data_IF_210405106028
#
_entry.id   IF_210405106028
#
_cell.length_a   1.000
_cell.length_b   1.000
_cell.length_c   1.000
_cell.angle_alpha   90.00
_cell.angle_beta   90.00
_cell.angle_gamma   90.00
#
_symmetry.space_group_name_H-M   'P 1'
#
loop_
_entity.id
_entity.type
_entity.pdbx_description
1 polymer ?
#
# COMPACT_ATOMS: atom_id res chain seq x y z
N UNK A 1 -27.01 6.58 62.75
CA UNK A 1 -27.96 6.20 61.78
C UNK A 1 -27.68 7.03 60.97
N UNK A 2 -27.81 7.06 59.59
CA UNK A 2 -28.50 8.20 58.69
C UNK A 2 -28.04 9.65 58.68
N UNK A 3 -27.23 10.42 57.45
CA UNK A 3 -27.71 10.11 55.91
C UNK A 3 -26.67 11.08 55.72
N UNK A 4 -26.10 10.56 54.38
CA UNK A 4 -26.29 10.73 52.67
C UNK A 4 -26.35 12.48 52.38
N UNK A 5 -25.46 13.16 51.58
CA UNK A 5 -25.71 13.27 50.25
C UNK A 5 -23.95 13.92 49.94
N UNK A 6 -23.70 12.82 48.78
CA UNK A 6 -23.31 13.85 47.10
C UNK A 6 -22.14 14.93 47.30
N UNK A 7 -21.03 14.84 47.39
CA UNK A 7 -20.61 16.02 46.41
C UNK A 7 -19.72 14.75 45.18
N UNK A 8 -20.50 15.49 44.17
CA UNK A 8 -19.79 15.09 43.23
C UNK A 8 -18.96 15.55 42.46
N UNK A 9 -18.07 15.07 42.47
CA UNK A 9 -16.65 15.34 41.31
C UNK A 9 -16.90 14.81 40.08
N UNK A 10 -16.68 16.14 39.48
CA UNK A 10 -16.76 16.10 37.81
C UNK A 10 -14.99 15.60 37.76
N UNK A 11 -15.00 14.06 37.74
CA UNK A 11 -14.23 13.30 36.37
C UNK A 11 -14.01 13.70 35.27
N UNK A 12 -13.00 14.50 34.90
CA UNK A 12 -13.09 14.50 33.41
C UNK A 12 -12.36 13.25 32.23
N UNK A 13 -13.79 12.86 31.70
CA UNK A 13 -14.18 11.56 31.35
C UNK A 13 -12.94 11.60 29.79
N UNK A 14 -11.62 10.83 30.02
CA UNK A 14 -10.35 10.92 29.08
C UNK A 14 -11.58 10.23 27.89
N UNK A 15 -12.25 10.93 27.10
CA UNK A 15 -12.96 10.09 26.05
C UNK A 15 -11.28 10.00 24.78
N UNK A 16 -10.40 8.67 24.71
CA UNK A 16 -10.57 7.90 24.00
C UNK A 16 -10.02 8.49 22.75
N UNK A 17 -8.71 8.19 22.53
CA UNK A 17 -8.01 8.90 21.44
C UNK A 17 -8.69 8.29 20.16
N UNK A 18 -8.90 8.99 19.37
CA UNK A 18 -9.18 8.64 18.18
C UNK A 18 -8.53 7.79 17.24
N UNK A 19 -8.59 6.50 17.48
CA UNK A 19 -7.20 5.60 16.20
C UNK A 19 -8.05 6.21 15.34
N UNK A 20 -6.67 6.61 14.84
CA UNK A 20 -6.75 6.95 13.11
C UNK A 20 -6.59 5.55 12.89
N UNK A 21 -7.93 4.93 12.52
CA UNK A 21 -8.41 3.88 11.62
C UNK A 21 -7.86 4.59 10.18
N UNK A 22 -6.86 3.75 9.78
CA UNK A 22 -6.06 3.54 8.40
C UNK A 22 -7.02 3.90 7.33
N UNK A 23 -6.83 5.03 7.03
CA UNK A 23 -7.74 5.11 5.84
C UNK A 23 -6.93 4.13 4.62
N UNK A 24 -7.72 3.22 4.40
CA UNK A 24 -7.16 1.61 3.48
C UNK A 24 -7.21 2.69 1.86
N UNK A 25 -6.53 3.51 1.72
CA UNK A 25 -6.71 4.08 -0.06
C UNK A 25 -7.28 2.87 -0.37
N UNK A 26 -8.33 2.68 -1.44
CA UNK A 26 -8.79 1.99 -1.82
C UNK A 26 -8.62 2.18 -3.57
N UNK A 27 -7.09 1.57 -3.61
CA UNK A 27 -6.25 1.21 -4.76
C UNK A 27 -7.08 1.10 -5.73
N UNK A 28 -7.19 1.21 -7.53
CA UNK A 28 -7.94 0.76 -8.40
C UNK A 28 -6.32 -0.77 -8.63
N UNK A 29 -7.06 -1.40 -9.53
CA UNK A 29 -6.34 -2.94 -10.18
C UNK A 29 -4.90 -1.68 -10.99
N UNK A 30 -5.35 -1.18 -11.66
CA UNK A 30 -4.16 0.08 -12.66
C UNK A 30 -3.12 0.50 -11.50
N UNK A 31 -3.85 1.56 -10.34
CA UNK A 31 -2.48 1.83 -9.41
C UNK A 31 -2.11 0.69 -8.77
N UNK A 32 -2.41 -0.18 -8.49
CA UNK A 32 -2.11 -1.31 -7.69
C UNK A 32 -0.91 -2.09 -8.58
N UNK A 33 -1.44 -2.10 -10.21
CA UNK A 33 -0.34 -2.54 -10.57
C UNK A 33 0.94 -1.70 -10.90
N UNK A 34 0.88 -0.99 -10.89
CA UNK A 34 1.64 0.69 -10.63
C UNK A 34 2.54 0.35 -9.51
N UNK A 35 2.13 -0.06 -8.26
CA UNK A 35 2.68 -0.52 -7.30
C UNK A 35 3.57 -1.66 -7.46
N UNK A 36 2.77 -3.07 -7.83
CA UNK A 36 4.04 -4.00 -8.24
C UNK A 36 4.89 -3.73 -9.63
N UNK A 37 4.67 -2.81 -10.25
CA UNK A 37 6.14 -3.00 -11.09
C UNK A 37 7.05 -1.99 -10.28
N UNK A 38 6.80 -1.10 -9.20
CA UNK A 38 7.84 0.23 -8.65
C UNK A 38 8.40 -0.77 -7.27
N UNK A 39 7.98 -2.11 -6.97
CA UNK A 39 8.51 -2.76 -6.20
C UNK A 39 9.89 -3.82 -6.72
N UNK A 40 9.83 -3.69 -7.76
CA UNK A 40 10.95 -4.31 -8.45
C UNK A 40 12.57 -3.49 -8.59
N UNK A 41 12.38 -2.03 -8.49
CA UNK A 41 12.88 -0.74 -8.61
C UNK A 41 12.16 0.30 -9.13
N UNK A 42 13.02 1.97 -8.49
CA UNK A 42 12.57 3.09 -8.77
C UNK A 42 12.75 3.10 -10.65
N UNK A 43 11.54 3.70 -11.49
CA UNK A 43 12.04 3.80 -12.68
C UNK A 43 11.03 5.14 -13.25
N UNK A 44 11.02 5.32 -14.31
CA UNK A 44 10.77 6.59 -14.84
C UNK A 44 9.31 6.27 -15.56
N UNK A 45 8.49 7.13 -15.85
CA UNK A 45 7.14 6.86 -16.28
C UNK A 45 7.11 6.63 -17.83
N UNK A 46 8.29 6.13 -18.50
CA UNK A 46 8.59 5.52 -19.82
C UNK A 46 8.06 3.89 -19.78
N UNK A 47 8.91 3.57 -18.80
CA UNK A 47 9.62 2.28 -17.97
C UNK A 47 8.05 1.46 -17.81
N UNK A 48 7.82 2.18 -16.60
CA UNK A 48 6.34 1.66 -15.94
C UNK A 48 5.85 1.40 -17.20
N UNK A 49 5.37 2.60 -18.19
CA UNK A 49 4.02 2.19 -19.49
C UNK A 49 4.72 0.95 -19.74
N UNK A 50 5.68 0.77 -20.01
CA UNK A 50 5.93 -0.15 -21.14
C UNK A 50 5.93 -1.51 -20.22
N UNK A 51 6.11 -1.96 -18.52
CA UNK A 51 6.07 -2.97 -18.12
C UNK A 51 4.46 -2.89 -18.29
N UNK A 52 3.81 -1.82 -18.37
CA UNK A 52 1.99 -1.71 -17.77
C UNK A 52 1.42 -2.37 -18.92
N UNK A 53 2.10 -2.08 -20.44
CA UNK A 53 1.87 -2.33 -21.60
C UNK A 53 2.24 -4.09 -22.07
N UNK A 54 3.29 -4.23 -21.56
CA UNK A 54 3.75 -5.78 -21.47
C UNK A 54 2.72 -6.50 -20.91
N UNK A 55 2.51 -6.37 -19.34
CA UNK A 55 1.09 -6.73 -18.40
C UNK A 55 -0.32 -6.61 -19.58
N UNK A 56 -0.64 -5.89 -19.70
CA UNK A 56 -1.76 -5.50 -20.51
C UNK A 56 -2.14 -6.21 -21.96
N UNK A 57 -0.67 -6.93 -22.93
CA UNK A 57 -0.48 -6.80 -23.97
C UNK A 57 -1.09 -5.99 -24.98
N UNK A 58 -1.37 -4.58 -24.18
CA UNK A 58 -2.51 -3.72 -24.78
C UNK A 58 -1.46 -2.34 -24.71
N UNK A 59 -2.10 -1.37 -25.36
CA UNK A 59 -1.46 0.23 -25.13
C UNK A 59 -1.64 0.87 -24.42
N UNK A 60 -1.15 1.31 -23.42
CA UNK A 60 -1.51 2.39 -21.90
C UNK A 60 -1.42 3.79 -22.53
N UNK A 61 -2.66 4.08 -22.27
CA UNK A 61 -2.98 5.55 -22.66
C UNK A 61 -1.81 6.38 -21.63
N UNK A 62 -1.22 7.51 -22.09
CA UNK A 62 -0.51 8.97 -21.45
C UNK A 62 -1.68 9.42 -19.99
N UNK A 63 -3.07 9.58 -20.60
CA UNK A 63 -3.81 9.94 -19.55
C UNK A 63 -4.07 9.05 -19.35
N UNK A 64 -4.11 7.87 -18.86
CA UNK A 64 -4.10 6.80 -18.08
C UNK A 64 -3.31 6.81 -17.15
N UNK A 65 -2.09 6.50 -17.25
CA UNK A 65 -0.71 6.39 -16.46
C UNK A 65 -0.35 7.64 -15.30
N UNK A 66 -0.30 8.49 -15.99
CA UNK A 66 -0.09 9.83 -15.31
C UNK A 66 -0.95 10.59 -14.19
N UNK A 67 -2.54 10.71 -14.77
CA UNK A 67 -3.08 10.89 -13.23
C UNK A 67 -3.21 9.56 -12.11
N UNK A 68 -2.64 8.69 -12.61
CA UNK A 68 -2.46 7.68 -11.88
C UNK A 68 -1.16 7.76 -10.89
N UNK A 69 -0.38 7.88 -11.50
CA UNK A 69 0.96 7.92 -11.18
C UNK A 69 0.76 9.50 -9.79
N UNK A 70 0.34 10.79 -10.35
CA UNK A 70 0.14 11.83 -9.79
C UNK A 70 -0.69 11.88 -8.46
N UNK A 71 -1.74 10.79 -8.44
CA UNK A 71 -2.69 10.08 -7.33
C UNK A 71 -2.15 9.33 -6.68
N UNK A 72 -1.19 8.79 -6.99
CA UNK A 72 -0.05 7.85 -5.92
C UNK A 72 0.56 8.35 -4.91
N UNK A 73 1.45 9.46 -5.76
CA UNK A 73 2.05 10.73 -5.18
C UNK A 73 1.41 11.55 -4.17
N UNK A 74 0.41 12.17 -4.76
CA UNK A 74 -0.59 12.70 -3.71
C UNK A 74 -0.70 11.54 -2.29
N UNK A 75 -1.39 10.70 -2.88
CA UNK A 75 -1.61 10.09 -1.47
C UNK A 75 -0.06 9.28 -0.53
N UNK A 76 0.89 9.45 -0.94
CA UNK A 76 2.01 9.34 -0.36
C UNK A 76 2.55 7.90 -0.43
N UNK A 77 2.22 7.24 -1.61
CA UNK A 77 2.61 5.60 -1.42
C UNK A 77 3.20 5.61 -2.88
N UNK A 78 3.93 7.01 -3.97
CA UNK A 78 4.76 6.72 -4.52
C UNK A 78 5.74 7.76 -4.52
N UNK A 79 6.74 8.36 -4.36
CA UNK A 79 7.95 9.38 -4.28
C UNK A 79 7.96 9.74 -5.83
N UNK A 80 8.32 11.00 -6.11
CA UNK A 80 8.27 11.05 -7.27
C UNK A 80 9.87 12.14 -7.15
N UNK A 81 10.72 11.92 -7.73
CA UNK A 81 12.06 12.71 -8.09
C UNK A 81 12.84 13.15 -9.65
N UNK A 82 12.67 14.68 -9.47
CA UNK A 82 13.06 14.93 -10.71
C UNK A 82 14.78 15.13 -11.28
N UNK A 83 14.51 14.08 -12.00
CA UNK A 83 16.20 14.23 -12.87
C UNK A 83 16.15 15.31 -13.83
N UNK A 84 15.84 15.40 -14.09
CA UNK A 84 15.57 16.56 -15.38
C UNK A 84 14.07 17.19 -15.37
N UNK A 85 14.21 18.38 -16.02
CA UNK A 85 13.07 19.31 -16.53
C UNK A 85 12.20 18.50 -17.44
N UNK A 86 12.33 16.92 -17.72
CA UNK A 86 11.53 16.33 -18.39
C UNK A 86 11.39 15.00 -17.82
N UNK A 87 12.55 14.49 -17.37
CA UNK A 87 12.38 13.02 -16.96
C UNK A 87 11.86 13.12 -15.04
N UNK A 88 10.85 12.51 -14.95
CA UNK A 88 10.56 11.92 -13.59
C UNK A 88 10.82 10.19 -13.36
N UNK A 89 11.13 10.40 -11.98
CA UNK A 89 11.63 8.88 -11.70
C UNK A 89 10.45 8.79 -10.51
N UNK A 90 10.09 7.77 -10.66
CA UNK A 90 8.98 7.15 -9.88
C UNK A 90 9.51 5.90 -8.84
N UNK A 91 9.31 6.04 -7.23
CA UNK A 91 9.77 4.86 -6.26
C UNK A 91 8.64 4.82 -5.41
N UNK A 92 8.80 3.69 -5.19
CA UNK A 92 7.60 2.65 -4.07
C UNK A 92 8.18 3.60 -2.25
N UNK A 93 7.40 4.38 -2.01
CA UNK A 93 7.30 4.62 -0.68
C UNK A 93 7.14 3.51 0.30
N UNK A 94 7.96 3.72 1.74
CA UNK A 94 7.61 2.82 2.59
C UNK A 94 6.00 2.10 3.05
N UNK A 95 4.88 3.67 3.03
CA UNK A 95 3.58 3.27 2.80
C UNK A 95 3.39 2.59 1.63
N UNK A 96 3.47 2.83 0.28
CA UNK A 96 3.56 2.20 -0.67
C UNK A 96 3.27 1.03 -0.92
N UNK A 97 5.00 0.30 -0.08
CA UNK A 97 4.83 -1.06 -0.01
C UNK A 97 4.08 -1.83 1.25
N UNK A 98 3.87 -0.70 2.12
CA UNK A 98 2.57 -1.16 3.09
C UNK A 98 1.45 -1.41 2.60
N UNK A 99 1.20 -0.66 1.74
CA UNK A 99 -0.01 -0.54 0.99
C UNK A 99 -0.19 -2.29 -0.11
N UNK A 100 0.66 -2.33 -0.26
CA UNK A 100 0.68 -3.73 -1.83
C UNK A 100 1.24 -4.72 -0.72
N UNK A 101 1.61 -4.83 0.51
CA UNK A 101 1.34 -5.97 1.19
C UNK A 101 0.26 -6.26 1.17
N UNK A 102 -0.53 -5.46 2.14
CA UNK A 102 -1.73 -5.26 2.64
C UNK A 102 -2.76 -6.01 1.49
N UNK A 103 -2.70 -5.20 0.28
CA UNK A 103 -3.53 -5.76 -0.59
C UNK A 103 -3.22 -7.17 -1.02
N UNK A 104 -1.95 -7.83 -0.72
CA UNK A 104 -1.11 -8.93 -1.38
C UNK A 104 -2.12 -10.24 0.10
N UNK A 105 -1.69 -9.93 1.39
CA UNK A 105 -2.59 -10.41 2.22
C UNK A 105 -3.80 -10.27 1.92
N UNK A 106 -4.53 -10.12 1.93
CA UNK A 106 -5.97 -10.02 1.66
C UNK A 106 -6.35 -10.95 0.31
N UNK A 107 -5.50 -10.45 -0.82
CA UNK A 107 -5.34 -11.77 -2.06
C UNK A 107 -5.43 -12.97 -1.23
N UNK A 108 -4.45 -13.37 -0.96
CA UNK A 108 -3.97 -14.87 0.05
C UNK A 108 -5.04 -15.27 0.67
N UNK A 109 -5.54 -14.33 1.81
CA UNK A 109 -6.27 -15.07 2.43
C UNK A 109 -7.79 -15.57 1.86
N UNK A 110 -7.95 -14.45 0.48
CA UNK A 110 -8.98 -15.07 0.06
C UNK A 110 -8.68 -16.73 -1.03
N UNK A 111 -7.91 -16.82 -1.42
CA UNK A 111 -7.56 -18.13 -1.48
C UNK A 111 -6.66 -19.31 -1.15
N UNK A 112 -6.61 -19.07 0.04
CA UNK A 112 -6.20 -20.12 1.22
C UNK A 112 -6.87 -19.79 2.20
N UNK A 113 -8.07 -20.49 2.57
CA UNK A 113 -8.91 -20.48 3.18
C UNK A 113 -8.30 -21.24 4.87
N UNK A 114 -8.09 -20.22 5.88
CA UNK A 114 -7.69 -20.23 6.81
C UNK A 114 -6.20 -20.04 8.10
N UNK A 115 -5.96 -19.04 7.41
CA UNK A 115 -4.79 -18.58 7.90
C UNK A 115 -4.95 -16.97 7.81
N UNK A 116 -4.81 -16.13 8.82
CA UNK A 116 -5.12 -15.02 9.42
C UNK A 116 -3.72 -14.45 8.34
N UNK A 117 -3.44 -14.01 7.17
CA UNK A 117 -2.21 -13.35 6.78
C UNK A 117 -1.77 -12.18 7.68
N UNK A 118 -0.85 -11.94 7.81
CA UNK A 118 -0.02 -10.85 8.08
C UNK A 118 1.43 -10.95 7.41
N UNK A 119 1.52 -9.30 6.95
CA UNK A 119 3.03 -8.99 6.26
C UNK A 119 3.83 -9.47 6.26
N UNK A 120 3.97 -10.38 8.11
CA UNK A 120 5.85 -10.40 8.41
C UNK A 120 5.58 -12.10 7.79
N UNK A 121 4.61 -12.64 7.73
CA UNK A 121 4.68 -14.60 7.14
C UNK A 121 4.52 -14.56 6.04
N UNK A 122 4.04 -13.45 5.01
CA UNK A 122 3.92 -13.29 3.35
C UNK A 122 5.70 -13.31 3.25
N UNK A 123 6.35 -12.60 3.80
CA UNK A 123 7.77 -13.12 3.32
C UNK A 123 8.26 -13.88 3.61
N UNK A 124 8.19 -14.37 5.11
CA UNK A 124 8.56 -16.09 5.24
C UNK A 124 8.70 -16.79 3.96
N UNK A 125 7.04 -16.51 3.75
CA UNK A 125 6.39 -17.73 3.26
C UNK A 125 7.53 -17.46 1.74
N UNK A 126 7.44 -16.42 1.24
CA UNK A 126 8.47 -16.76 -0.44
C UNK A 126 9.56 -16.72 -0.19
N UNK A 127 10.33 -16.90 0.78
CA UNK A 127 11.99 -17.17 1.24
C UNK A 127 11.54 -18.78 1.16
N UNK A 128 10.71 -19.17 1.64
CA UNK A 128 10.56 -20.77 2.20
C UNK A 128 10.03 -21.53 0.64
N UNK A 129 9.51 -21.01 0.09
CA UNK A 129 9.78 -21.59 -1.36
C UNK A 129 10.18 -21.68 -2.83
N UNK A 130 10.98 -20.18 -2.63
CA UNK A 130 11.84 -19.88 -2.97
C UNK A 130 13.01 -20.73 -2.98
N UNK A 131 13.50 -20.37 -2.04
CA UNK A 131 14.91 -21.52 -1.58
C UNK A 131 14.66 -23.12 -1.27
N UNK A 132 14.17 -23.61 -2.09
CA UNK A 132 14.12 -24.87 -2.10
C UNK A 132 14.38 -25.44 -3.38
N UNK A 133 15.06 -24.69 -4.13
CA UNK A 133 15.64 -24.98 -5.63
C UNK A 133 17.17 -24.62 -6.02
N UNK A 134 18.12 -24.71 -4.60
CA UNK A 134 19.49 -24.56 -4.75
C UNK A 134 19.43 -26.21 -4.55
N UNK A 135 20.30 -26.77 -4.93
CA UNK A 135 20.54 -28.14 -4.44
C UNK A 135 21.17 -28.75 -6.30
#
# INVERSE_FOLDING_TARGET
>A
MNSHRDSRGDAPTTESSIDTETDATVLTAFQQNILVILSEEAMYGLAIKRELEAYYDAEVNHGRLYPNLDSLVEDGLVEKSELDKRTNEYALTAAGEQALFDHLDWIFSKYVPGQPAGADQLHERITAYVGGDES
#
